data_IF_875778022526
#
_entry.id   IF_875778022526
#
_cell.length_a   1.000
_cell.length_b   1.000
_cell.length_c   1.000
_cell.angle_alpha   90.00
_cell.angle_beta   90.00
_cell.angle_gamma   90.00
#
_symmetry.space_group_name_H-M   'P 1'
#
loop_
_entity.id
_entity.type
_entity.pdbx_description
1 polymer ?
#
# COMPACT_ATOMS: atom_id res chain seq x y z
N UNK A 1 -17.41 2.92 4.84
CA UNK A 1 -17.94 1.72 4.17
C UNK A 1 -16.44 0.56 4.41
N UNK A 2 -16.64 -0.81 4.72
CA UNK A 2 -15.91 -1.56 4.44
C UNK A 2 -16.01 -3.02 3.02
N UNK A 3 -15.21 -3.50 3.19
CA UNK A 3 -15.27 -4.76 2.41
C UNK A 3 -13.84 -5.42 2.56
N UNK A 4 -14.05 -7.17 2.41
CA UNK A 4 -13.05 -7.94 2.38
C UNK A 4 -12.47 -8.40 1.14
N UNK A 5 -13.06 -7.30 -0.37
CA UNK A 5 -12.36 -7.84 -1.47
C UNK A 5 -11.69 -6.38 -1.86
N UNK A 6 -10.85 -6.55 -2.77
CA UNK A 6 -9.42 -5.27 -2.73
C UNK A 6 -10.25 -4.71 -3.98
N UNK A 7 -10.56 -3.01 -3.77
CA UNK A 7 -11.21 -2.48 -4.51
C UNK A 7 -10.05 -1.64 -6.01
N UNK A 8 -8.85 -1.84 -5.73
CA UNK A 8 -7.60 -1.91 -6.88
C UNK A 8 -7.40 -3.65 -7.10
N UNK A 9 -6.63 -3.61 -8.98
CA UNK A 9 -6.37 -4.54 -8.89
C UNK A 9 -4.67 -4.86 -8.72
N UNK A 10 -4.77 -5.90 -7.92
CA UNK A 10 -3.20 -5.96 -7.20
C UNK A 10 -1.85 -6.15 -8.73
N UNK A 11 -2.45 -6.66 -9.61
CA UNK A 11 -1.52 -7.04 -10.46
C UNK A 11 -1.35 -5.74 -10.97
N UNK A 12 -2.11 -4.74 -11.34
CA UNK A 12 -2.53 -3.09 -11.72
C UNK A 12 -1.68 -2.35 -10.31
N UNK A 13 -1.24 -2.75 -9.68
CA UNK A 13 -0.67 -2.21 -8.68
C UNK A 13 0.65 -2.20 -9.14
N UNK A 14 1.01 -3.61 -8.60
CA UNK A 14 2.01 -4.21 -9.23
C UNK A 14 2.90 -3.87 -9.99
N UNK A 15 2.65 -3.78 -11.53
CA UNK A 15 2.63 -3.42 -12.68
C UNK A 15 3.58 -1.79 -12.67
N UNK A 16 2.03 -0.78 -11.97
CA UNK A 16 2.91 0.79 -12.08
C UNK A 16 3.65 0.96 -10.64
N UNK A 17 4.04 0.20 -9.73
CA UNK A 17 5.03 0.43 -8.90
C UNK A 17 6.54 0.00 -9.57
N UNK A 18 6.57 -1.06 -10.64
CA UNK A 18 7.60 -1.71 -11.22
C UNK A 18 8.00 -0.80 -12.20
N UNK A 19 7.13 -0.05 -12.95
CA UNK A 19 6.84 1.13 -13.99
C UNK A 19 7.75 2.48 -13.62
N UNK A 20 7.32 2.68 -12.32
CA UNK A 20 7.56 3.82 -11.53
C UNK A 20 8.32 4.20 -10.65
N UNK A 21 8.83 2.97 -10.16
CA UNK A 21 10.22 2.54 -9.49
C UNK A 21 10.04 3.37 -7.81
N UNK A 22 10.87 4.59 -7.87
CA UNK A 22 11.01 5.53 -6.82
C UNK A 22 9.76 6.70 -6.69
N UNK A 23 9.26 7.03 -7.76
CA UNK A 23 8.13 7.26 -8.01
C UNK A 23 6.67 6.85 -7.47
N UNK A 24 6.38 5.74 -7.21
CA UNK A 24 5.29 5.09 -6.88
C UNK A 24 5.75 5.74 -5.79
N UNK A 25 6.49 6.09 -4.52
CA UNK A 25 6.10 6.23 -3.44
C UNK A 25 6.29 7.90 -3.01
N UNK A 26 4.97 8.41 -2.41
CA UNK A 26 4.76 9.82 -1.62
C UNK A 26 6.16 9.56 -0.98
N UNK A 27 6.55 11.12 -0.57
CA UNK A 27 7.40 11.50 0.61
C UNK A 27 7.53 10.75 2.00
N UNK A 28 6.06 11.14 2.18
CA UNK A 28 5.48 10.56 3.20
C UNK A 28 5.82 8.86 3.37
N UNK A 29 5.70 8.41 2.23
CA UNK A 29 5.35 6.84 2.09
C UNK A 29 7.13 5.93 2.43
N UNK A 30 8.14 7.25 1.55
CA UNK A 30 9.54 6.93 2.13
C UNK A 30 10.04 6.93 3.36
N UNK A 31 9.45 8.20 3.51
CA UNK A 31 9.72 8.40 5.56
C UNK A 31 9.17 7.48 6.20
N UNK A 32 7.89 7.10 6.26
CA UNK A 32 7.52 5.68 6.69
C UNK A 32 8.45 4.57 6.61
N UNK A 33 8.76 4.47 5.64
CA UNK A 33 9.57 2.80 4.93
C UNK A 33 10.67 2.79 5.49
N UNK A 34 11.74 4.29 5.67
CA UNK A 34 12.93 4.51 5.80
C UNK A 34 12.74 4.26 7.56
N UNK A 35 12.11 4.78 8.50
CA UNK A 35 11.21 4.62 9.91
C UNK A 35 11.20 3.60 9.99
N UNK A 36 10.81 2.46 9.56
CA UNK A 36 10.77 0.92 9.72
C UNK A 36 12.10 0.35 9.10
N UNK A 37 13.12 1.22 8.81
CA UNK A 37 14.31 -0.08 7.75
C UNK A 37 14.42 -0.30 6.73
N UNK A 38 13.39 0.17 6.25
CA UNK A 38 13.60 -0.59 4.36
C UNK A 38 14.03 0.24 3.76
N UNK A 39 14.58 0.14 2.92
CA UNK A 39 15.29 0.91 1.85
C UNK A 39 14.10 0.77 0.43
N UNK A 40 14.63 1.68 -0.21
CA UNK A 40 13.60 1.90 -1.23
C UNK A 40 13.40 0.45 -2.19
N UNK A 41 15.26 -0.46 -2.41
CA UNK A 41 14.39 -1.60 -3.30
C UNK A 41 13.81 -2.43 -1.96
N UNK A 42 13.66 -2.39 -0.35
CA UNK A 42 12.99 -3.37 0.01
C UNK A 42 11.29 -3.09 0.09
N UNK A 43 11.42 -1.39 0.06
CA UNK A 43 9.80 -0.84 -0.10
C UNK A 43 9.24 -1.72 -1.98
N UNK A 44 9.67 -1.53 -2.71
CA UNK A 44 9.43 -2.04 -4.16
C UNK A 44 9.17 -3.62 -4.05
N UNK A 45 10.29 -4.42 -3.28
CA UNK A 45 10.81 -5.55 -2.89
C UNK A 45 8.74 -6.16 -2.01
N UNK A 46 8.60 -5.20 -1.05
CA UNK A 46 7.26 -5.39 -0.60
C UNK A 46 6.41 -5.72 -1.05
N UNK A 47 6.27 -4.61 -1.85
CA UNK A 47 4.95 -4.23 -2.97
C UNK A 47 4.52 -5.74 -4.04
N UNK A 48 5.98 -5.61 -4.47
CA UNK A 48 5.88 -6.89 -5.45
C UNK A 48 5.27 -8.39 -4.86
N UNK A 49 5.47 -8.55 -3.74
CA UNK A 49 5.32 -9.57 -2.93
C UNK A 49 3.97 -9.66 -2.25
N UNK A 50 3.14 -8.58 -2.53
CA UNK A 50 1.95 -8.76 -1.94
C UNK A 50 1.53 -10.14 -2.56
N UNK A 51 0.24 -9.81 -1.80
CA UNK A 51 -0.79 -11.17 -2.54
C UNK A 51 -2.15 -11.08 -1.73
N UNK A 52 -3.01 -11.42 -2.72
CA UNK A 52 -4.80 -11.16 -2.38
C UNK A 52 -4.88 -11.36 -1.30
N UNK A 53 -4.36 -12.61 -0.54
CA UNK A 53 -4.82 -13.19 0.60
C UNK A 53 -4.31 -12.50 1.80
N UNK A 54 -3.23 -11.57 1.33
CA UNK A 54 -2.43 -10.77 2.67
C UNK A 54 -3.73 -9.08 2.46
N UNK A 55 -4.86 -9.11 1.68
CA UNK A 55 -5.71 -8.21 2.39
C UNK A 55 -6.44 -8.44 3.48
N UNK A 56 -6.37 -7.15 4.14
CA UNK A 56 -6.89 -6.96 5.50
C UNK A 56 -8.59 -6.49 5.33
N UNK A 57 -8.45 -5.30 4.32
CA UNK A 57 -9.36 -4.80 4.38
C UNK A 57 -9.52 -3.69 2.90
N UNK A 58 -10.65 -3.53 2.44
CA UNK A 58 -10.71 -2.10 1.68
C UNK A 58 -11.71 -1.56 2.11
N UNK A 59 -10.70 0.09 2.65
CA UNK A 59 -12.28 0.94 3.24
C UNK A 59 -12.41 2.31 2.87
N UNK A 60 -13.22 2.95 2.50
CA UNK A 60 -13.44 4.62 1.97
C UNK A 60 -13.31 5.42 2.75
N UNK A 61 -12.88 6.81 3.19
CA UNK A 61 -13.04 7.52 4.16
C UNK A 61 -14.68 8.53 4.34
N UNK A 62 -15.14 8.84 5.15
CA UNK A 62 -15.98 9.39 5.35
C UNK A 62 -15.99 10.86 4.50
N UNK A 63 -14.99 11.36 4.56
CA UNK A 63 -14.70 12.87 3.63
C UNK A 63 -14.72 12.77 2.55
N UNK A 64 -14.87 11.29 1.57
CA UNK A 64 -15.17 11.29 0.22
C UNK A 64 -15.05 9.72 0.37
N UNK A 65 -16.22 9.35 0.01
CA UNK A 65 -16.79 7.40 -0.42
C UNK A 65 -16.21 6.90 -2.09
N UNK A 66 -15.48 7.92 -2.45
CA UNK A 66 -14.80 7.04 -3.84
C UNK A 66 -13.68 7.35 -3.95
N UNK A 67 -12.85 7.81 -2.63
CA UNK A 67 -11.73 7.03 -2.15
C UNK A 67 -11.18 6.16 -1.28
N UNK A 68 -11.54 4.90 -2.75
CA UNK A 68 -10.61 3.58 -1.12
C UNK A 68 -9.45 3.38 -1.10
N UNK A 69 -9.23 2.57 0.57
CA UNK A 69 -7.72 2.54 0.53
C UNK A 69 -8.03 0.66 0.66
N UNK A 70 -7.19 -0.08 -0.27
CA UNK A 70 -6.92 -1.17 -0.03
C UNK A 70 -5.69 -1.17 1.45
N UNK A 71 -5.75 -2.41 2.14
CA UNK A 71 -5.31 -2.51 3.37
C UNK A 71 -4.36 -3.84 3.22
N UNK A 72 -3.09 -4.00 3.00
CA UNK A 72 -2.65 -5.34 3.13
C UNK A 72 -1.56 -5.52 4.56
N UNK A 73 -2.19 -7.00 5.47
CA UNK A 73 -0.96 -7.42 6.11
C UNK A 73 0.05 -7.94 5.85
N UNK A 74 1.28 -7.03 5.83
CA UNK A 74 2.12 -8.12 5.56
C UNK A 74 3.28 -8.50 6.54
N UNK A 75 3.37 -10.20 6.84
CA UNK A 75 4.27 -10.40 7.93
C UNK A 75 5.92 -10.31 7.68
N UNK A 76 6.79 -9.96 8.68
CA UNK A 76 8.09 -9.97 8.79
C UNK A 76 8.28 -10.68 9.64
N UNK A 77 10.11 -11.19 9.65
CA UNK A 77 9.90 -11.52 11.24
C UNK A 77 9.73 -10.61 12.70
N UNK A 78 9.30 -10.89 13.32
CA UNK A 78 8.76 -10.62 14.56
C UNK A 78 7.75 -9.50 14.47
N UNK A 79 7.30 -9.03 13.30
CA UNK A 79 6.45 -7.93 12.88
C UNK A 79 5.05 -8.06 11.50
N UNK A 80 3.97 -7.36 12.03
CA UNK A 80 3.37 -7.35 11.40
C UNK A 80 3.17 -5.64 10.99
N UNK A 81 3.41 -5.17 8.97
CA UNK A 81 3.05 -4.08 9.02
C UNK A 81 1.78 -4.24 8.28
N UNK A 82 1.28 -2.75 8.23
CA UNK A 82 0.39 -2.61 7.44
C UNK A 82 0.52 -1.59 6.04
N UNK A 83 0.43 -2.35 5.09
CA UNK A 83 0.32 -1.34 3.38
C UNK A 83 -0.64 -1.00 3.00
N UNK A 84 -1.15 0.39 2.99
CA UNK A 84 -2.14 1.04 2.16
C UNK A 84 -1.80 1.39 1.47
N UNK A 85 -3.06 1.11 0.39
CA UNK A 85 -2.95 1.26 -1.26
C UNK A 85 -4.00 2.10 -1.59
N UNK A 86 -4.28 3.16 -2.35
CA UNK A 86 -5.27 3.91 -2.82
C UNK A 86 -4.66 4.87 -4.50
N UNK A 87 -5.73 4.90 -4.98
CA UNK A 87 -5.36 5.59 -6.38
C UNK A 87 -6.45 7.16 -6.29
N UNK A 88 -5.81 8.37 -6.39
CA UNK A 88 -6.35 9.43 -6.60
C UNK A 88 -7.82 9.93 -7.71
N UNK A 89 -8.88 10.42 -7.58
CA UNK A 89 -9.65 10.03 -8.17
C UNK A 89 -9.60 10.57 -9.72
N UNK A 90 -8.34 11.35 -9.96
CA UNK A 90 -7.86 12.46 -10.88
C UNK A 90 -6.74 11.36 -11.92
N UNK A 91 -6.76 10.31 -11.58
CA UNK A 91 -5.55 8.86 -11.91
C UNK A 91 -4.07 9.38 -11.86
N UNK A 92 -3.43 9.12 -12.08
CA UNK A 92 -2.32 8.59 -11.20
C UNK A 92 -1.61 7.33 -10.62
N UNK A 93 -0.37 8.08 -10.35
CA UNK A 93 0.11 6.62 -9.90
C UNK A 93 -0.47 6.14 -8.59
N UNK A 94 -0.32 4.76 -8.02
CA UNK A 94 -0.70 4.43 -6.64
C UNK A 94 0.19 5.34 -5.37
N UNK A 95 -1.14 5.99 -4.81
CA UNK A 95 -0.27 6.14 -3.46
C UNK A 95 -0.25 5.03 -2.60
N UNK A 96 1.32 5.08 -2.05
CA UNK A 96 1.57 3.87 -0.81
C UNK A 96 1.60 4.05 0.23
N UNK A 97 1.44 3.27 1.25
CA UNK A 97 2.15 4.41 2.74
C UNK A 97 1.98 2.67 3.54
N UNK A 98 3.24 2.71 3.89
CA UNK A 98 4.23 1.72 4.76
C UNK A 98 3.48 2.49 6.46
N UNK A 99 2.50 1.25 7.43
CA UNK A 99 2.32 2.09 8.92
C UNK A 99 2.83 0.26 9.35
N UNK A 100 3.36 0.87 10.65
CA UNK A 100 3.53 -0.09 11.92
C UNK A 100 1.63 -0.66 11.94
N UNK A 101 2.28 -2.34 12.70
CA UNK A 101 1.03 -2.44 13.71
C UNK A 101 0.90 -1.79 14.93
N UNK A 102 -0.05 -0.57 15.13
CA UNK A 102 -0.64 -0.19 16.48
C UNK A 102 -0.52 -1.15 17.25
N UNK A 103 1.20 -0.90 18.48
CA UNK A 103 0.70 -1.64 19.31
C UNK A 103 -0.13 -1.54 20.17
#
# INVERSE_FOLDING_TARGET
MEKKTPHYDLAAIKTDVTRLGATAFTLSARDGGRKMGFTLADMLQIIKSLERRMLYKSMTTYADHRIWQDVYHYPLPGKLIYIKVSYRPAGGPPVISFKESES
#
